data_IF_877067533537
#
_entry.id   IF_877067533537
#
_cell.length_a   1.000
_cell.length_b   1.000
_cell.length_c   1.000
_cell.angle_alpha   90.00
_cell.angle_beta   90.00
_cell.angle_gamma   90.00
#
_symmetry.space_group_name_H-M   'P 1'
#
loop_
_entity.id
_entity.type
_entity.pdbx_description
1 polymer ?
#
# COMPACT_ATOMS: atom_id res chain seq x y z
N UNK A 1 6.87 -12.01 22.80
CA UNK A 1 7.10 -11.73 20.79
C UNK A 1 7.98 -11.69 20.48
N UNK A 2 8.00 -12.96 19.22
CA UNK A 2 9.96 -12.95 19.01
C UNK A 2 10.00 -11.40 17.73
N UNK A 3 10.89 -11.08 18.66
CA UNK A 3 11.86 -9.78 17.61
C UNK A 3 12.68 -9.95 16.78
N UNK A 4 12.17 -10.59 16.04
CA UNK A 4 13.14 -11.12 14.52
C UNK A 4 13.19 -9.85 13.60
N UNK A 5 14.51 -9.14 13.09
CA UNK A 5 15.09 -7.97 12.71
C UNK A 5 14.44 -8.77 11.20
N UNK A 6 14.45 -10.27 11.12
CA UNK A 6 13.96 -10.46 9.61
C UNK A 6 12.56 -10.60 8.65
N UNK A 7 12.98 -9.83 7.65
CA UNK A 7 11.47 -8.99 6.96
C UNK A 7 12.04 -9.88 5.52
N UNK A 8 10.42 -10.26 5.17
CA UNK A 8 10.26 -10.26 3.65
C UNK A 8 9.94 -9.09 2.66
N UNK A 9 10.76 -8.74 1.89
CA UNK A 9 9.82 -7.39 0.68
C UNK A 9 9.45 -8.34 -0.52
N UNK A 10 8.44 -7.62 -0.42
CA UNK A 10 7.48 -8.03 -1.83
C UNK A 10 6.97 -7.30 -2.80
N UNK A 11 7.98 -6.92 -3.70
CA UNK A 11 7.71 -6.12 -5.22
C UNK A 11 7.03 -6.26 -6.21
N UNK A 12 5.73 -5.75 -6.60
CA UNK A 12 4.83 -6.01 -7.52
C UNK A 12 5.30 -5.15 -8.94
N UNK A 13 5.58 -5.76 -9.86
CA UNK A 13 5.72 -5.01 -10.95
C UNK A 13 4.77 -5.31 -12.17
N UNK A 14 4.05 -4.31 -12.59
CA UNK A 14 2.95 -4.27 -13.77
C UNK A 14 2.96 -3.18 -14.75
N UNK A 15 3.31 -3.16 -16.06
CA UNK A 15 3.49 -2.32 -16.79
C UNK A 15 4.38 -1.40 -16.68
N UNK A 16 5.28 -1.19 -16.47
CA UNK A 16 6.37 0.10 -15.98
C UNK A 16 7.34 0.08 -16.76
N UNK A 17 8.03 1.22 -17.06
CA UNK A 17 9.57 1.15 -17.61
C UNK A 17 10.69 0.05 -17.28
N UNK A 18 11.50 -0.14 -18.07
CA UNK A 18 13.02 -0.79 -17.43
C UNK A 18 13.77 0.07 -16.88
N UNK A 19 13.88 1.20 -16.73
CA UNK A 19 14.72 2.38 -16.12
C UNK A 19 13.85 2.56 -14.94
N UNK A 20 12.59 2.62 -14.57
CA UNK A 20 11.58 2.71 -13.58
C UNK A 20 11.74 1.60 -12.30
N UNK A 21 12.04 0.21 -13.06
CA UNK A 21 12.39 -1.31 -12.58
C UNK A 21 13.49 -1.05 -12.31
N UNK A 22 14.67 -1.01 -12.47
CA UNK A 22 16.15 -0.89 -12.59
C UNK A 22 16.05 0.20 -11.26
N UNK A 23 15.73 1.49 -10.94
CA UNK A 23 16.00 2.35 -10.20
C UNK A 23 14.64 2.03 -8.36
N UNK A 24 14.06 1.62 -9.00
CA UNK A 24 12.83 0.50 -8.21
C UNK A 24 13.46 -0.53 -7.08
N UNK A 25 14.20 -1.57 -8.09
CA UNK A 25 15.24 -2.75 -7.48
C UNK A 25 16.28 -2.09 -6.81
N UNK A 26 17.03 -1.06 -7.69
CA UNK A 26 18.30 -0.68 -6.94
C UNK A 26 18.03 -0.08 -4.97
N UNK A 27 16.67 1.15 -5.04
CA UNK A 27 16.65 0.96 -3.80
C UNK A 27 15.98 0.28 -3.32
N UNK A 28 15.37 -1.00 -3.27
CA UNK A 28 15.08 -2.06 -2.88
C UNK A 28 16.09 -2.63 -2.19
N UNK A 29 17.52 -2.56 -2.68
CA UNK A 29 18.82 -4.06 -2.45
C UNK A 29 19.26 -2.98 -1.54
N UNK A 30 19.61 -1.58 -1.45
CA UNK A 30 20.52 -0.86 -0.86
C UNK A 30 19.48 -0.37 0.53
N UNK A 31 18.92 -1.09 1.21
CA UNK A 31 18.93 -1.29 2.53
C UNK A 31 19.61 -1.47 3.22
N UNK A 32 19.55 -0.90 4.74
CA UNK A 32 20.69 -0.36 5.77
C UNK A 32 20.53 -1.96 6.43
N UNK A 33 18.97 -2.46 7.01
CA UNK A 33 18.43 -3.74 7.16
C UNK A 33 18.66 -4.35 5.34
N UNK A 34 18.99 -5.80 5.60
CA UNK A 34 18.99 -6.47 4.76
C UNK A 34 18.16 -7.36 4.57
N UNK A 35 17.34 -7.45 3.58
CA UNK A 35 15.70 -8.52 3.97
C UNK A 35 16.29 -9.71 3.74
N UNK A 36 16.17 -10.72 4.78
CA UNK A 36 15.77 -12.18 4.75
C UNK A 36 15.26 -13.05 3.37
N UNK A 37 14.56 -12.42 2.66
CA UNK A 37 13.14 -13.01 1.37
C UNK A 37 13.51 -11.56 0.60
N UNK A 38 13.73 -11.55 -0.90
CA UNK A 38 12.76 -10.91 -1.55
C UNK A 38 11.87 -11.39 -2.69
N UNK A 39 10.77 -10.91 -2.69
CA UNK A 39 9.81 -11.91 -3.71
C UNK A 39 9.50 -10.80 -5.32
N UNK A 40 10.00 -10.71 -6.28
CA UNK A 40 9.50 -10.15 -7.59
C UNK A 40 8.49 -10.60 -8.00
N UNK A 41 6.98 -9.76 -8.00
CA UNK A 41 5.88 -10.52 -8.63
C UNK A 41 5.39 -10.03 -9.71
N UNK A 42 5.28 -10.71 -10.62
CA UNK A 42 4.85 -10.50 -12.34
C UNK A 42 3.49 -10.97 -12.49
N UNK A 43 2.81 -10.55 -12.19
CA UNK A 43 1.80 -11.26 -12.02
C UNK A 43 0.75 -10.43 -13.28
N UNK A 44 0.34 -11.34 -14.34
CA UNK A 44 -0.39 -10.86 -15.75
C UNK A 44 0.47 -10.29 -16.99
N UNK A 45 0.98 -11.69 -17.34
CA UNK A 45 1.53 -11.29 -18.69
C UNK A 45 2.81 -10.28 -18.60
N UNK A 46 3.81 -9.78 -17.47
CA UNK A 46 4.84 -8.70 -17.55
C UNK A 46 5.55 -8.84 -18.99
N UNK A 47 5.57 -7.57 -19.29
CA UNK A 47 6.90 -6.98 -20.39
C UNK A 47 8.21 -8.31 -20.31
N UNK A 48 8.67 -9.21 -21.26
CA UNK A 48 9.80 -9.80 -21.55
C UNK A 48 11.23 -8.81 -20.47
N UNK A 49 10.88 -7.88 -21.57
CA UNK A 49 12.12 -6.92 -20.97
C UNK A 49 12.30 -6.50 -19.38
N UNK A 50 11.02 -6.58 -19.23
CA UNK A 50 11.04 -6.22 -17.42
C UNK A 50 11.39 -7.20 -16.36
N UNK A 51 11.19 -8.53 -17.17
CA UNK A 51 11.75 -9.79 -16.44
C UNK A 51 13.24 -9.91 -16.85
N UNK A 52 13.41 -9.99 -17.89
CA UNK A 52 14.65 -9.70 -18.51
C UNK A 52 15.68 -8.80 -17.41
N UNK A 53 15.18 -7.75 -17.37
CA UNK A 53 15.94 -6.85 -16.47
C UNK A 53 16.17 -7.35 -14.97
N UNK A 54 15.08 -8.15 -14.81
CA UNK A 54 14.50 -8.33 -13.30
C UNK A 54 15.77 -9.18 -12.62
N UNK A 55 15.56 -10.12 -13.38
CA UNK A 55 16.63 -11.23 -13.55
C UNK A 55 18.61 -10.88 -14.10
N UNK A 56 18.17 -10.52 -14.88
CA UNK A 56 20.14 -9.70 -14.76
C UNK A 56 20.28 -8.72 -13.72
N UNK A 57 19.63 -7.81 -13.07
CA UNK A 57 19.54 -7.29 -11.19
C UNK A 57 19.74 -8.19 -10.44
N UNK A 58 19.40 -9.14 -10.54
CA UNK A 58 19.13 -9.87 -8.86
C UNK A 58 19.65 -11.28 -9.15
N UNK A 59 20.91 -11.50 -10.34
CA UNK A 59 21.50 -12.48 -10.52
C UNK A 59 22.27 -12.84 -9.30
N UNK A 60 22.67 -14.00 -9.22
CA UNK A 60 23.40 -14.46 -7.85
C UNK A 60 23.43 -14.64 -6.62
N UNK A 61 22.30 -14.00 -6.29
CA UNK A 61 21.44 -13.77 -4.99
C UNK A 61 20.78 -14.87 -4.77
N UNK A 62 20.86 -15.45 -3.56
CA UNK A 62 20.02 -16.78 -3.09
C UNK A 62 19.07 -16.50 -2.43
N UNK A 63 18.99 -15.11 -2.12
CA UNK A 63 17.04 -14.68 -0.95
C UNK A 63 16.36 -14.12 -2.27
N UNK A 64 16.79 -14.23 -3.43
CA UNK A 64 16.03 -13.24 -4.09
C UNK A 64 15.10 -14.26 -4.86
N UNK A 65 13.45 -14.09 -5.49
CA UNK A 65 13.00 -15.06 -5.90
C UNK A 65 11.69 -14.07 -6.68
N UNK A 66 11.72 -14.95 -7.83
CA UNK A 66 11.16 -14.51 -8.73
C UNK A 66 9.56 -15.39 -8.82
N UNK A 67 8.01 -14.51 -8.69
CA UNK A 67 7.21 -15.63 -9.01
C UNK A 67 6.77 -14.58 -10.21
N UNK A 68 6.34 -15.69 -11.58
CA UNK A 68 5.68 -15.29 -12.84
C UNK A 68 4.48 -15.63 -12.60
N UNK A 69 3.43 -15.16 -13.72
CA UNK A 69 2.01 -16.05 -14.07
C UNK A 69 1.77 -14.91 -14.99
N UNK A 70 1.01 -15.56 -15.96
CA UNK A 70 0.34 -15.01 -17.71
C UNK A 70 -1.14 -14.82 -16.82
N UNK A 71 -1.51 -14.93 -16.03
CA UNK A 71 -2.44 -15.06 -15.20
C UNK A 71 -2.75 -13.55 -14.08
N UNK A 72 -3.51 -12.42 -14.38
CA UNK A 72 -3.37 -11.58 -13.22
C UNK A 72 -4.27 -11.78 -12.10
N UNK A 73 -3.53 -11.81 -10.95
CA UNK A 73 -3.77 -12.07 -10.26
C UNK A 73 -4.86 -10.76 -9.55
N UNK A 74 -4.40 -9.43 -10.11
CA UNK A 74 -4.65 -8.15 -9.90
C UNK A 74 -4.13 -7.71 -8.60
N UNK A 75 -4.81 -7.19 -7.62
CA UNK A 75 -3.53 -6.67 -6.92
C UNK A 75 -3.95 -7.64 -5.60
N UNK A 76 -4.81 -8.80 -5.55
CA UNK A 76 -4.86 -9.47 -4.17
C UNK A 76 -3.80 -10.64 -4.62
N UNK A 77 -3.44 -10.33 -5.26
CA UNK A 77 -2.25 -11.81 -6.10
C UNK A 77 -1.11 -11.48 -5.16
N UNK A 78 -0.46 -10.46 -4.47
CA UNK A 78 0.76 -9.89 -4.03
C UNK A 78 0.49 -10.72 -2.47
N UNK A 79 -0.48 -9.97 -1.96
CA UNK A 79 -1.21 -11.09 -0.57
C UNK A 79 -0.65 -12.29 -0.27
N UNK A 80 -1.45 -12.71 -1.57
CA UNK A 80 -1.62 -14.18 -1.71
C UNK A 80 -0.02 -15.15 -1.14
N UNK A 81 0.84 -14.28 -2.34
CA UNK A 81 2.32 -14.96 -2.05
C UNK A 81 2.83 -14.67 -0.76
N UNK A 82 2.38 -13.21 -0.33
CA UNK A 82 2.92 -13.12 1.24
C UNK A 82 2.55 -14.24 2.29
N UNK A 83 1.48 -15.35 1.86
CA UNK A 83 1.34 -16.39 2.87
C UNK A 83 2.45 -17.38 2.91
N UNK A 84 3.25 -17.48 2.23
CA UNK A 84 4.64 -18.03 1.81
C UNK A 84 6.04 -17.44 2.18
N UNK A 85 5.78 -16.69 2.27
CA UNK A 85 7.10 -16.09 3.06
C UNK A 85 7.44 -16.18 4.31
N UNK A 86 8.64 -16.30 4.42
CA UNK A 86 9.61 -17.17 4.90
C UNK A 86 9.70 -16.20 6.78
N UNK A 87 9.30 -14.65 6.28
CA UNK A 87 9.44 -14.25 7.64
C UNK A 87 8.14 -13.66 8.19
N UNK A 88 7.83 -13.42 9.37
CA UNK A 88 6.58 -12.85 9.93
C UNK A 88 6.27 -11.03 9.82
N UNK A 89 7.90 -10.37 9.88
CA UNK A 89 7.51 -8.97 9.00
C UNK A 89 7.57 -9.11 7.54
N UNK A 90 6.53 -8.42 6.83
CA UNK A 90 6.08 -8.43 5.57
C UNK A 90 6.56 -6.99 5.04
N UNK A 91 7.25 -6.59 4.43
CA UNK A 91 7.07 -5.00 3.68
C UNK A 91 6.44 -5.50 2.21
N UNK A 92 5.48 -4.82 1.70
CA UNK A 92 5.06 -5.08 0.27
C UNK A 92 5.28 -3.40 0.13
N UNK A 93 5.71 -3.64 -1.37
CA UNK A 93 6.18 -1.92 -2.13
C UNK A 93 5.36 -2.04 -3.68
N UNK A 94 4.54 -1.43 -3.72
CA UNK A 94 4.22 -0.50 -5.00
C UNK A 94 5.60 -0.37 -6.20
N UNK A 95 5.21 -0.64 -7.56
CA UNK A 95 6.69 -0.66 -7.85
C UNK A 95 6.48 0.85 -8.79
N UNK A 96 6.31 2.04 -7.88
CA UNK A 96 6.53 3.05 -8.19
C UNK A 96 6.82 4.07 -6.88
N UNK A 97 7.37 3.15 -6.21
CA UNK A 97 7.89 3.65 -4.27
C UNK A 97 8.88 3.33 -4.05
N UNK A 98 9.99 4.36 -4.23
CA UNK A 98 11.09 4.32 -3.70
C UNK A 98 11.30 4.10 -1.91
N UNK A 99 11.68 3.26 -1.57
CA UNK A 99 12.20 3.29 -0.10
C UNK A 99 13.67 4.21 0.25
N UNK A 100 13.78 5.12 0.88
CA UNK A 100 14.37 5.58 1.41
C UNK A 100 15.59 4.60 2.14
N UNK A 101 16.97 4.41 2.17
CA UNK A 101 17.69 3.67 2.65
C UNK A 101 17.47 2.81 4.04
N UNK A 102 16.72 3.51 5.11
CA UNK A 102 16.64 3.15 6.46
C UNK A 102 15.06 3.33 6.70
N UNK A 103 14.17 2.69 5.62
CA UNK A 103 12.92 2.93 5.64
C UNK A 103 12.20 1.32 6.33
N UNK A 104 12.84 0.41 5.13
CA UNK A 104 12.81 -0.73 5.84
C UNK A 104 13.18 -1.32 7.79
N UNK A 105 14.07 -0.73 7.69
CA UNK A 105 14.73 -0.91 9.23
C UNK A 105 13.24 -0.47 10.35
N UNK A 106 13.21 0.86 9.57
CA UNK A 106 12.62 1.73 10.33
C UNK A 106 10.60 1.24 10.79
N UNK A 107 10.25 0.46 9.65
CA UNK A 107 9.15 -0.47 9.53
C UNK A 107 9.17 -1.56 10.03
N UNK A 108 10.48 -2.74 10.39
CA UNK A 108 10.32 -3.90 10.96
C UNK A 108 10.33 -3.39 12.08
N UNK A 109 11.01 -2.32 12.95
CA UNK A 109 11.39 -1.65 14.12
C UNK A 109 9.87 -1.52 14.85
N UNK A 110 8.80 -0.60 14.30
CA UNK A 110 7.17 -0.91 14.32
C UNK A 110 6.40 -1.69 14.78
N UNK A 111 6.84 -2.84 13.39
CA UNK A 111 6.53 -3.96 13.45
C UNK A 111 6.69 -5.04 14.39
N UNK A 112 7.93 -5.31 14.90
CA UNK A 112 7.89 -5.59 16.13
C UNK A 112 7.66 -4.80 17.37
N UNK A 113 7.93 -3.67 17.69
CA UNK A 113 7.13 -2.75 18.60
C UNK A 113 5.46 -3.12 19.03
N UNK A 114 4.85 -3.28 18.30
CA UNK A 114 3.35 -3.40 18.23
C UNK A 114 2.62 -3.82 16.79
N UNK A 115 1.39 -4.91 16.92
CA UNK A 115 0.68 -5.23 15.68
C UNK A 115 -0.11 -4.57 15.05
N UNK A 116 0.29 -4.08 14.24
CA UNK A 116 -0.31 -2.97 12.90
C UNK A 116 -0.04 -3.04 11.58
N UNK A 117 -0.76 -2.55 10.76
CA UNK A 117 -0.75 -2.26 9.27
C UNK A 117 0.17 -1.05 9.26
N UNK A 118 0.94 -0.72 8.52
CA UNK A 118 2.06 0.64 8.70
C UNK A 118 2.26 1.05 7.17
N UNK A 119 2.53 2.56 7.29
CA UNK A 119 3.14 2.98 5.84
C UNK A 119 3.35 4.49 6.22
N UNK A 120 4.36 4.87 5.27
CA UNK A 120 4.56 6.55 4.79
C UNK A 120 3.16 7.62 4.59
N UNK A 121 1.71 5.89 3.81
CA UNK A 121 0.97 7.16 3.19
C UNK A 121 -0.43 6.64 3.96
N UNK A 122 -1.36 7.20 3.65
CA UNK A 122 -2.83 7.18 4.64
C UNK A 122 -3.88 7.93 4.50
N UNK A 123 -4.88 7.81 4.82
CA UNK A 123 -6.19 8.38 4.70
C UNK A 123 -7.04 8.68 6.01
N UNK A 124 -7.10 9.49 6.66
CA UNK A 124 -8.26 9.82 7.77
C UNK A 124 -8.91 9.95 6.99
N UNK A 125 -10.85 9.00 7.10
CA UNK A 125 -11.71 9.31 6.38
C UNK A 125 -12.52 10.78 7.33
N UNK A 126 -13.45 11.28 6.80
CA UNK A 126 -14.44 12.25 7.50
C UNK A 126 -15.91 12.12 7.33
N UNK A 127 -16.51 11.68 7.65
CA UNK A 127 -17.99 11.64 8.22
C UNK A 127 -18.82 12.66 7.67
N UNK A 128 -19.67 13.19 6.92
CA UNK A 128 -20.26 14.18 6.39
C UNK A 128 -21.68 13.63 6.34
N UNK A 129 -22.82 14.07 6.95
CA UNK A 129 -24.07 13.61 6.28
C UNK A 129 -24.71 12.14 6.03
N UNK A 130 -23.90 11.08 6.86
CA UNK A 130 -23.63 10.01 6.80
C UNK A 130 -23.30 8.91 5.69
N UNK A 131 -22.17 9.95 4.94
CA UNK A 131 -21.72 9.82 3.88
C UNK A 131 -19.95 9.45 4.06
N UNK A 132 -19.08 9.14 3.93
CA UNK A 132 -17.96 8.79 3.94
C UNK A 132 -17.09 9.19 2.63
N UNK A 133 -16.11 10.20 2.60
CA UNK A 133 -15.28 10.25 1.60
C UNK A 133 -14.01 10.87 1.32
N UNK A 134 -12.88 10.91 0.53
CA UNK A 134 -11.85 10.74 0.21
C UNK A 134 -11.72 12.12 0.32
N UNK A 135 -11.67 12.89 0.66
CA UNK A 135 -11.41 14.41 -0.11
C UNK A 135 -9.93 14.68 -1.12
N UNK A 136 -10.13 15.25 -1.81
CA UNK A 136 -9.17 15.89 -2.56
C UNK A 136 -8.58 14.59 -3.73
N UNK A 137 -9.73 14.56 -4.47
CA UNK A 137 -8.76 14.96 -6.24
C UNK A 137 -9.74 15.87 -6.50
N UNK A 138 -8.87 17.38 -6.84
CA UNK A 138 -9.89 18.75 -7.85
C UNK A 138 -10.27 18.50 -9.48
N UNK A 139 -10.34 17.10 -9.69
CA UNK A 139 -11.07 16.93 -10.84
C UNK A 139 -12.47 16.10 -11.33
N UNK A 140 -12.56 15.42 -9.91
CA UNK A 140 -13.44 14.74 -9.87
C UNK A 140 -14.91 15.24 -9.27
N UNK A 141 -15.78 15.41 -10.38
CA UNK A 141 -17.31 15.95 -10.59
C UNK A 141 -17.95 15.54 -9.06
N UNK A 142 -17.82 13.89 -8.85
CA UNK A 142 -18.53 13.22 -7.58
C UNK A 142 -17.52 14.06 -6.43
N UNK A 143 -16.51 14.32 -6.28
CA UNK A 143 -16.24 14.82 -5.32
C UNK A 143 -16.46 16.44 -4.54
N UNK A 144 -15.98 16.94 -6.07
CA UNK A 144 -16.76 18.28 -5.47
C UNK A 144 -18.17 18.74 -4.69
N UNK A 145 -18.85 17.50 -5.24
CA UNK A 145 -20.01 17.79 -4.70
C UNK A 145 -20.10 17.10 -3.15
N UNK A 146 -19.26 16.74 -2.80
CA UNK A 146 -19.00 15.90 -1.42
C UNK A 146 -17.67 16.42 -1.00
N UNK A 147 -17.03 17.72 -1.68
CA UNK A 147 -16.05 18.61 -0.83
C UNK A 147 -15.94 19.04 0.44
N UNK A 148 -17.17 18.97 0.82
CA UNK A 148 -16.99 19.51 2.70
C UNK A 148 -16.68 18.19 3.49
N UNK A 149 -16.16 17.08 2.49
CA UNK A 149 -16.00 15.89 3.50
C UNK A 149 -14.46 15.52 2.95
N UNK A 150 -14.00 17.00 3.69
CA UNK A 150 -12.05 16.56 3.88
C UNK A 150 -11.82 15.08 4.65
N UNK A 151 -11.31 14.52 4.00
CA UNK A 151 -10.02 13.47 4.72
C UNK A 151 -8.94 14.43 4.76
N UNK A 152 -7.78 13.66 5.23
CA UNK A 152 -6.89 14.79 5.41
C UNK A 152 -6.06 13.17 4.88
N UNK A 153 -5.22 13.69 3.66
CA UNK A 153 -4.07 12.49 3.48
C UNK A 153 -2.73 12.81 3.85
N UNK A 154 -2.59 11.75 4.72
CA UNK A 154 -1.06 12.04 5.63
C UNK A 154 0.07 11.39 4.91
N UNK A 155 0.79 12.07 4.04
CA UNK A 155 1.91 11.92 3.21
C UNK A 155 3.27 12.77 3.77
N UNK A 156 4.55 12.62 3.46
CA UNK A 156 5.82 13.46 3.45
C UNK A 156 5.64 14.52 3.81
N UNK A 157 4.81 15.78 2.43
CA UNK A 157 4.51 16.40 2.30
C UNK A 157 3.56 17.18 3.07
N UNK A 158 2.69 17.14 3.76
CA UNK A 158 1.77 17.20 4.46
C UNK A 158 2.42 16.87 6.62
N UNK A 159 3.21 16.07 6.77
CA UNK A 159 3.67 15.79 7.73
C UNK A 159 5.32 16.63 8.25
N UNK A 160 5.48 17.38 7.25
CA UNK A 160 6.85 18.65 6.96
C UNK A 160 6.37 19.33 8.53
N UNK A 161 5.24 19.65 9.53
CA UNK A 161 4.87 20.04 10.34
C UNK A 161 4.81 19.92 11.33
N UNK A 162 4.81 17.71 11.50
CA UNK A 162 5.19 17.30 12.57
C UNK A 162 6.40 16.85 13.11
N UNK A 163 7.16 17.73 13.41
CA UNK A 163 8.57 17.24 13.51
C UNK A 163 9.65 17.45 14.76
N UNK A 164 8.93 16.94 15.74
CA UNK A 164 9.89 17.29 16.81
C UNK A 164 9.79 15.45 17.45
N UNK A 165 8.67 14.59 17.21
CA UNK A 165 9.25 13.02 17.43
C UNK A 165 9.13 12.37 16.25
N UNK A 166 9.42 10.99 16.00
CA UNK A 166 9.19 9.84 14.81
C UNK A 166 7.63 9.76 15.68
N UNK A 167 6.63 9.34 15.02
CA UNK A 167 5.47 9.75 15.13
C UNK A 167 4.64 8.52 13.89
N UNK A 168 3.87 7.78 14.78
CA UNK A 168 2.37 6.89 14.46
C UNK A 168 1.07 7.54 14.68
N UNK A 169 0.38 7.96 12.85
CA UNK A 169 -0.60 8.49 13.29
C UNK A 169 -1.67 7.26 12.93
N UNK A 170 -2.71 7.09 13.40
CA UNK A 170 -3.68 6.12 13.25
C UNK A 170 -4.72 7.06 12.12
N UNK A 171 -4.85 5.89 10.89
CA UNK A 171 -5.29 6.38 10.03
C UNK A 171 -6.39 5.16 9.85
N UNK A 172 -7.27 5.80 8.59
CA UNK A 172 -8.44 4.63 8.62
C UNK A 172 -7.98 3.07 7.53
N UNK A 173 -7.31 4.21 6.43
CA UNK A 173 -6.67 2.73 5.51
C UNK A 173 -4.90 3.67 5.20
N UNK A 174 -4.59 2.75 4.73
CA UNK A 174 -3.30 2.82 4.14
C UNK A 174 -3.08 2.48 2.48
N UNK A 175 -2.38 3.35 1.32
CA UNK A 175 -2.30 3.03 0.28
C UNK A 175 -0.59 3.29 0.15
N UNK A 176 -0.33 2.50 -1.31
CA UNK A 176 1.12 2.43 -1.98
C UNK A 176 1.56 1.39 -1.50
N UNK A 177 1.32 -0.05 -1.07
CA UNK A 177 1.59 -0.82 -0.47
C UNK A 177 1.65 -0.92 0.88
N UNK A 178 1.46 -2.02 1.89
CA UNK A 178 0.86 -2.34 2.75
C UNK A 178 2.18 -2.95 3.80
N UNK A 179 2.77 -2.47 4.79
CA UNK A 179 3.71 -3.47 5.74
C UNK A 179 2.57 -3.95 6.90
N UNK A 180 3.09 -5.29 7.00
CA UNK A 180 2.36 -5.94 8.35
C UNK A 180 3.14 -6.85 8.99
N UNK A 181 2.77 -7.99 9.83
CA UNK A 181 2.87 -9.09 10.19
C UNK A 181 1.54 -10.39 9.20
N UNK A 182 2.72 -10.92 9.42
CA UNK A 182 2.24 -12.08 8.14
C UNK A 182 1.02 -12.88 8.75
N UNK A 183 1.11 -12.91 10.18
CA UNK A 183 -0.16 -13.23 10.86
C UNK A 183 -1.42 -12.44 10.71
N UNK A 184 -1.73 -11.38 10.29
CA UNK A 184 -2.27 -10.52 9.86
C UNK A 184 -3.33 -10.84 8.53
N UNK A 185 -2.53 -11.53 7.98
CA UNK A 185 -3.25 -12.12 6.13
C UNK A 185 -4.28 -12.91 6.90
N UNK A 186 -4.91 -13.32 7.65
CA UNK A 186 -6.23 -13.71 8.20
C UNK A 186 -7.39 -12.70 8.63
N UNK A 187 -7.02 -11.75 8.37
CA UNK A 187 -8.00 -10.58 8.68
C UNK A 187 -8.64 -10.62 7.13
N UNK A 188 -7.13 -10.19 6.02
CA UNK A 188 -7.40 -9.72 4.96
C UNK A 188 -8.44 -10.87 4.03
N UNK A 189 -8.12 -12.52 4.36
CA UNK A 189 -8.79 -13.30 4.00
C UNK A 189 -10.02 -13.64 4.36
N UNK A 190 -10.37 -12.84 5.57
CA UNK A 190 -11.63 -13.37 6.86
C UNK A 190 -13.02 -13.62 5.82
N UNK A 191 -13.39 -12.94 4.79
CA UNK A 191 -14.62 -12.86 4.32
C UNK A 191 -14.02 -12.75 2.56
N UNK A 192 -15.24 -13.27 1.83
CA UNK A 192 -14.98 -12.83 -0.03
C UNK A 192 -14.31 -11.80 -0.19
N UNK A 193 -13.62 -11.33 -1.70
CA UNK A 193 -13.46 -10.66 -1.98
C UNK A 193 -14.46 -10.47 -3.62
N UNK A 194 -15.22 -9.39 -3.20
CA UNK A 194 -16.07 -8.95 -4.50
C UNK A 194 -15.65 -8.50 -5.32
N UNK A 195 -14.31 -7.61 -5.26
CA UNK A 195 -13.82 -6.70 -6.38
C UNK A 195 -12.65 -7.03 -6.38
N UNK A 196 -12.01 -6.78 -7.86
CA UNK A 196 -10.51 -6.55 -8.43
C UNK A 196 -9.47 -5.95 -7.87
N UNK A 197 -10.00 -4.43 -6.80
CA UNK A 197 -9.55 -2.92 -6.62
C UNK A 197 -9.74 -3.30 -5.17
N UNK A 198 -9.37 -2.61 -3.97
CA UNK A 198 -9.30 -1.78 -3.10
C UNK A 198 -8.91 -2.70 -1.76
N UNK A 199 -8.18 -3.65 -2.30
CA UNK A 199 -7.83 -4.59 -1.35
C UNK A 199 -7.22 -4.14 -0.39
N UNK A 200 -6.33 -3.02 0.14
CA UNK A 200 -5.75 -1.99 0.42
C UNK A 200 -6.54 -2.06 1.86
N UNK A 201 -8.12 -1.23 1.58
CA UNK A 201 -8.96 -0.33 2.14
C UNK A 201 -9.43 -1.68 2.32
N UNK A 202 -9.89 -2.84 2.30
CA UNK A 202 -10.46 -3.97 2.80
C UNK A 202 -9.65 -4.52 3.78
N UNK A 203 -8.16 -5.04 3.57
CA UNK A 203 -7.26 -5.10 4.76
C UNK A 203 -7.10 -4.78 5.71
N UNK A 204 -7.05 -2.93 5.74
CA UNK A 204 -7.25 -2.18 6.52
C UNK A 204 -8.70 -1.94 7.80
N UNK A 205 -9.19 -2.38 6.99
CA UNK A 205 -10.71 -1.97 7.67
C UNK A 205 -11.26 -3.17 8.29
N UNK A 206 -10.86 -4.49 7.56
CA UNK A 206 -11.00 -5.93 8.43
C UNK A 206 -9.77 -5.92 9.49
N UNK A 207 -8.60 -5.55 9.37
CA UNK A 207 -7.76 -5.75 10.74
C UNK A 207 -8.30 -4.47 11.46
N UNK A 208 -8.34 -3.59 11.31
CA UNK A 208 -9.37 -2.70 12.39
C UNK A 208 -10.76 -3.32 13.37
N UNK A 209 -11.25 -3.63 12.54
CA UNK A 209 -12.69 -4.82 13.27
C UNK A 209 -11.73 -5.88 14.12
N UNK A 210 -10.56 -6.00 14.35
CA UNK A 210 -10.25 -7.08 14.72
C UNK A 210 -9.07 -6.05 15.98
N UNK A 211 -8.98 -5.30 15.84
CA UNK A 211 -8.20 -4.28 17.05
C UNK A 211 -6.48 -3.88 16.61
N UNK A 212 -6.24 -3.58 14.92
CA UNK A 212 -5.23 -3.59 14.56
C UNK A 212 -4.98 -3.01 13.45
N UNK A 213 -4.97 -1.41 14.00
CA UNK A 213 -4.47 -0.29 13.99
C UNK A 213 -4.14 -0.05 12.20
N UNK A 214 -4.02 0.92 11.66
CA UNK A 214 -3.24 1.57 10.79
C UNK A 214 -2.89 2.48 10.94
N UNK A 215 -1.45 2.32 10.90
CA UNK A 215 -0.51 3.39 11.30
C UNK A 215 0.15 4.39 10.01
N UNK A 216 0.15 5.77 10.26
CA UNK A 216 1.23 6.13 8.85
C UNK A 216 2.33 6.47 10.22
N UNK A 217 3.70 6.19 9.39
CA UNK A 217 4.66 6.26 9.87
C UNK A 217 5.19 8.04 9.97
N UNK A 218 5.47 8.89 10.21
CA UNK A 218 6.04 9.88 10.39
C UNK A 218 7.32 9.93 11.31
N UNK A 219 8.50 9.67 10.16
CA UNK A 219 9.90 9.92 10.73
C UNK A 219 10.42 11.56 11.26
N UNK A 220 10.81 11.82 12.49
CA UNK A 220 11.00 12.96 12.95
C UNK A 220 12.04 13.65 12.31
N UNK A 221 13.44 13.32 12.29
CA UNK A 221 14.94 13.50 12.02
C UNK A 221 15.44 13.26 10.72
N UNK A 222 14.18 13.05 9.75
CA UNK A 222 14.84 12.43 8.60
C UNK A 222 15.17 13.83 7.78
N UNK A 223 16.26 14.30 8.24
CA UNK A 223 16.91 15.15 6.96
C UNK A 223 17.18 14.58 5.29
N UNK A 224 17.69 14.01 5.30
CA UNK A 224 18.57 13.10 4.03
C UNK A 224 16.98 12.12 3.15
N UNK A 225 16.11 11.93 4.14
CA UNK A 225 14.95 11.08 3.71
C UNK A 225 15.03 9.48 3.46
N UNK A 226 15.44 8.86 4.23
CA UNK A 226 15.96 7.59 4.86
C UNK A 226 14.73 6.92 5.05
N UNK A 227 14.92 7.33 5.77
CA UNK A 227 13.61 6.56 7.25
C UNK A 227 12.19 6.26 6.24
N UNK A 228 11.74 7.15 4.93
CA UNK A 228 10.65 7.21 4.63
C UNK A 228 10.64 6.83 2.85
N UNK A 229 9.26 6.87 1.98
CA UNK A 229 9.55 6.90 0.57
C UNK A 229 10.00 8.23 0.19
N UNK A 230 10.73 7.78 -0.78
CA UNK A 230 12.09 9.26 -1.57
C UNK A 230 10.78 9.71 -2.25
N UNK A 231 10.19 9.10 -2.97
CA UNK A 231 8.85 9.58 -3.71
C UNK A 231 7.90 8.84 -5.00
N UNK A 232 6.81 9.36 -5.40
CA UNK A 232 6.00 8.93 -6.37
C UNK A 232 6.84 9.50 -7.71
N UNK A 233 6.21 7.93 -8.43
CA UNK A 233 7.47 8.49 -10.06
C UNK A 233 5.85 8.72 -10.64
N UNK A 234 5.57 9.90 -11.41
CA UNK A 234 4.28 10.81 -11.61
C UNK A 234 4.14 10.47 -13.01
N UNK A 235 5.23 9.76 -13.61
CA UNK A 235 5.52 8.92 -15.28
C UNK A 235 4.77 7.75 -14.82
N UNK A 236 4.74 7.29 -13.64
CA UNK A 236 3.78 5.66 -14.01
C UNK A 236 2.55 5.78 -14.03
N UNK A 237 2.01 5.32 -14.99
CA UNK A 237 0.57 5.32 -15.51
C UNK A 237 -0.47 4.69 -14.27
N UNK A 238 -0.79 5.80 -13.71
CA UNK A 238 -1.88 5.26 -12.26
C UNK A 238 -3.37 4.69 -12.83
N UNK A 239 -3.19 4.02 -13.65
CA UNK A 239 -4.58 3.25 -13.87
C UNK A 239 -5.85 3.12 -12.97
N UNK A 240 -5.22 2.75 -11.70
CA UNK A 240 -6.35 2.79 -11.13
C UNK A 240 -6.72 4.33 -10.28
N UNK A 241 -6.13 5.13 -10.32
CA UNK A 241 -6.07 6.32 -9.63
C UNK A 241 -7.16 7.12 -10.44
N UNK A 242 -7.47 7.14 -11.87
CA UNK A 242 -7.86 8.23 -12.29
C UNK A 242 -9.47 7.77 -13.23
N UNK A 243 -10.23 6.63 -12.70
CA UNK A 243 -11.18 5.65 -13.42
C UNK A 243 -12.13 6.48 -12.44
N UNK A 244 -13.02 7.06 -12.36
CA UNK A 244 -14.01 7.06 -12.04
C UNK A 244 -15.09 5.42 -11.67
N UNK A 245 -15.08 4.65 -12.25
CA UNK A 245 -15.65 3.25 -11.51
C UNK A 245 -14.76 3.04 -10.63
N UNK A 246 -13.43 3.09 -10.61
CA UNK A 246 -12.66 2.66 -9.53
C UNK A 246 -12.74 3.33 -7.81
N UNK A 247 -13.18 4.75 -8.50
CA UNK A 247 -13.80 5.41 -7.00
C UNK A 247 -15.25 5.38 -6.35
N UNK A 248 -15.53 4.78 -7.23
CA UNK A 248 -16.88 4.00 -7.07
C UNK A 248 -17.11 2.76 -6.02
N UNK A 249 -16.27 1.93 -6.86
CA UNK A 249 -16.14 0.52 -6.27
C UNK A 249 -15.49 0.49 -4.75
N UNK A 250 -14.17 1.41 -4.61
CA UNK A 250 -13.57 1.68 -3.28
C UNK A 250 -14.55 2.65 -2.27
N UNK A 251 -15.46 3.79 -2.89
CA UNK A 251 -16.30 4.45 -1.78
C UNK A 251 -17.28 3.27 -1.50
N UNK A 252 -18.07 2.45 -1.93
CA UNK A 252 -18.83 1.21 -2.24
C UNK A 252 -18.38 0.07 -1.03
N UNK A 253 -16.91 -0.19 -0.80
CA UNK A 253 -16.29 -0.92 0.17
C UNK A 253 -16.08 -0.28 1.11
N UNK A 254 -15.91 0.95 1.10
CA UNK A 254 -15.53 1.57 2.51
C UNK A 254 -16.98 2.03 3.25
N UNK A 255 -17.94 2.25 2.88
CA UNK A 255 -19.53 2.24 2.95
C UNK A 255 -19.72 0.91 3.70
N UNK A 256 -19.78 -0.50 3.22
CA UNK A 256 -19.73 -1.47 3.59
C UNK A 256 -18.97 -1.88 4.68
N UNK A 257 -17.64 -1.94 4.64
CA UNK A 257 -16.89 -2.10 5.79
C UNK A 257 -17.19 -1.22 7.13
N UNK A 258 -17.52 -0.48 6.83
CA UNK A 258 -18.24 0.35 8.11
C UNK A 258 -19.71 0.64 8.80
N UNK A 259 -19.95 -0.87 7.52
CA UNK A 259 -21.57 -0.87 7.95
C UNK A 259 -22.90 0.33 7.07
N UNK A 260 -22.40 1.04 6.71
CA UNK A 260 -23.14 1.83 5.82
C UNK A 260 -24.20 1.58 5.17
N UNK A 261 -25.83 1.23 4.96
CA UNK A 261 -26.42 0.88 3.86
C UNK A 261 -25.99 0.94 2.24
N UNK A 262 -25.48 -0.08 1.45
CA UNK A 262 -24.93 0.10 0.10
C UNK A 262 -25.95 0.06 -0.99
N UNK A 263 -27.76 0.25 -1.09
CA UNK A 263 -28.15 0.05 -1.48
C UNK A 263 -28.41 1.24 -2.12
N UNK A 264 -28.60 2.42 -1.35
CA UNK A 264 -28.79 3.56 -2.02
C UNK A 264 -27.52 4.20 -2.85
N UNK A 265 -26.17 3.64 -2.79
CA UNK A 265 -25.15 4.14 -3.38
C UNK A 265 -24.98 4.36 -4.62
N UNK A 266 -25.95 3.05 -5.37
CA UNK A 266 -25.99 3.64 -6.90
C UNK A 266 -27.09 4.41 -7.55
N UNK A 267 -27.75 4.41 -6.57
CA UNK A 267 -28.91 5.17 -7.03
C UNK A 267 -28.59 6.96 -6.67
N UNK A 268 -27.31 6.74 -5.55
CA UNK A 268 -27.01 8.10 -5.48
C UNK A 268 -25.98 8.67 -6.66
N UNK A 269 -25.25 7.89 -7.11
CA UNK A 269 -24.34 8.16 -7.90
C UNK A 269 -24.78 8.00 -9.27
N UNK A 270 -26.04 7.47 -9.51
CA UNK A 270 -26.98 7.87 -10.88
C UNK A 270 -27.12 9.34 -10.62
N UNK A 271 -27.42 9.96 -9.48
CA UNK A 271 -28.13 11.22 -9.54
C UNK A 271 -26.95 12.54 -9.27
N UNK A 272 -25.34 12.00 -9.27
CA UNK A 272 -24.35 12.83 -9.31
C UNK A 272 -23.41 12.92 -10.72
N UNK A 273 -23.51 11.49 -11.15
CA UNK A 273 -23.54 12.07 -12.91
C UNK A 273 -24.65 12.51 -13.76
#
# INVERSE_FOLDING_TARGET
MNNSSEYTLILNYYNKSVELLERHVNACLNQSLEPKCIIGCFLGAADPALVAKWLELTQGKENIHTVYSDFNFKYIGRYQIAFGAPTENIIMLDDDRFPGRKYCESIVSILNGQNCLVQNYGWQLKESNGYISRSERPDSTIFKKYADMSGSFLGPKTTKRLKEQNQLIKVDYLCGGICFRKSSLKYLFSEEFETETAEDIMFCFRAAKNGIPSLVFVPSDDVDGDQRMLGHDPGGVNFTANSEEIWVTRSRIIHRELGYPCEDFEALYKNIM
#
